data_IF_301579361417
#
_entry.id   IF_301579361417
#
_cell.length_a   1.000
_cell.length_b   1.000
_cell.length_c   1.000
_cell.angle_alpha   90.00
_cell.angle_beta   90.00
_cell.angle_gamma   90.00
#
_symmetry.space_group_name_H-M   'P 1'
#
loop_
_entity.id
_entity.type
_entity.pdbx_description
1 polymer ?
#
# COMPACT_ATOMS: atom_id res chain seq x y z
N UNK A 1 -22.59 -16.26 -1.26
CA UNK A 1 -22.27 -15.16 -0.99
C UNK A 1 -21.19 -14.81 -1.49
N UNK A 2 -19.97 -14.57 -2.33
CA UNK A 2 -18.94 -14.47 -2.50
C UNK A 2 -18.21 -15.10 -4.08
N UNK A 3 -19.06 -16.22 -4.40
CA UNK A 3 -18.72 -16.97 -5.30
C UNK A 3 -17.93 -18.33 -5.15
N UNK A 4 -17.91 -19.04 -5.79
CA UNK A 4 -17.23 -20.31 -5.90
C UNK A 4 -15.42 -20.14 -5.29
N UNK A 5 -15.22 -20.89 -5.06
CA UNK A 5 -13.58 -21.09 -4.49
C UNK A 5 -13.04 -20.61 -4.95
N UNK A 6 -11.72 -19.42 -5.14
CA UNK A 6 -10.92 -19.54 -6.32
C UNK A 6 -11.60 -18.28 -7.05
N UNK A 7 -12.82 -17.50 -7.02
CA UNK A 7 -13.28 -16.55 -7.48
C UNK A 7 -14.28 -16.64 -7.23
N UNK A 8 -14.45 -15.05 -7.57
CA UNK A 8 -15.61 -13.93 -6.44
C UNK A 8 -16.46 -13.20 -7.79
N UNK A 9 -17.63 -13.21 -7.45
CA UNK A 9 -18.54 -12.49 -8.46
C UNK A 9 -18.21 -11.30 -8.30
N UNK A 10 -17.74 -10.47 -9.56
CA UNK A 10 -18.02 -9.34 -10.20
C UNK A 10 -18.47 -7.96 -9.57
N UNK A 11 -19.76 -8.45 -9.43
CA UNK A 11 -20.88 -7.32 -8.99
C UNK A 11 -20.32 -7.14 -7.02
N UNK A 12 -20.03 -8.07 -6.23
CA UNK A 12 -20.42 -8.29 -5.36
C UNK A 12 -18.86 -7.50 -5.13
N UNK A 13 -18.18 -7.95 -5.60
CA UNK A 13 -16.22 -6.88 -5.41
C UNK A 13 -17.14 -5.35 -5.62
N UNK A 14 -17.02 -5.00 -6.90
CA UNK A 14 -18.17 -3.74 -6.59
C UNK A 14 -18.76 -2.79 -5.66
N UNK A 15 -19.97 -3.80 -5.17
CA UNK A 15 -20.70 -3.04 -4.12
C UNK A 15 -19.86 -3.05 -3.00
N UNK A 16 -19.38 -4.17 -2.48
CA UNK A 16 -18.43 -4.18 -1.31
C UNK A 16 -17.53 -2.92 -1.37
N UNK A 17 -16.34 -2.54 -2.37
CA UNK A 17 -15.42 -1.89 -2.10
C UNK A 17 -15.88 -0.84 -2.46
N UNK A 18 -16.65 -0.56 -2.83
CA UNK A 18 -18.02 1.26 -3.20
C UNK A 18 -18.29 1.23 -2.17
N UNK A 19 -19.04 0.55 -1.13
CA UNK A 19 -19.78 0.99 -0.19
C UNK A 19 -18.91 0.91 0.97
N UNK A 20 -18.26 0.01 1.48
CA UNK A 20 -17.76 -0.20 2.70
C UNK A 20 -16.42 0.54 2.93
N UNK A 21 -16.50 0.77 4.00
CA UNK A 21 -15.14 1.64 4.80
C UNK A 21 -13.81 0.70 4.89
N UNK A 22 -12.77 1.58 4.92
CA UNK A 22 -11.16 0.31 4.87
C UNK A 22 -11.66 -0.25 6.00
N UNK A 23 -11.59 -0.38 7.18
CA UNK A 23 -11.69 -0.88 8.04
C UNK A 23 -12.52 -1.63 7.79
N UNK A 24 -14.15 -2.51 7.20
CA UNK A 24 -14.56 -2.89 6.87
C UNK A 24 -14.35 -4.10 5.69
N UNK A 25 -13.54 -3.15 4.96
CA UNK A 25 -12.69 -4.33 3.43
C UNK A 25 -11.39 -5.30 4.25
N UNK A 26 -10.83 -4.49 5.74
CA UNK A 26 -10.05 -5.56 5.91
C UNK A 26 -10.67 -6.83 6.66
N UNK A 27 -11.88 -6.24 7.79
CA UNK A 27 -12.94 -7.49 7.80
C UNK A 27 -12.77 -8.51 6.54
N UNK A 28 -13.52 -7.97 5.89
CA UNK A 28 -14.06 -9.16 4.76
C UNK A 28 -12.65 -9.52 4.23
N UNK A 29 -11.78 -9.60 4.05
CA UNK A 29 -10.57 -9.84 3.26
C UNK A 29 -9.84 -10.99 4.38
N UNK A 30 -10.02 -10.37 5.77
CA UNK A 30 -9.86 -11.94 7.20
C UNK A 30 -10.09 -12.76 7.24
N UNK A 31 -11.98 -12.58 7.27
CA UNK A 31 -12.79 -13.48 6.84
C UNK A 31 -13.04 -14.29 5.84
N UNK A 32 -12.30 -13.83 4.36
CA UNK A 32 -12.39 -14.51 3.51
C UNK A 32 -11.30 -15.44 3.21
N UNK A 33 -10.55 -14.69 4.34
CA UNK A 33 -8.98 -15.85 4.12
C UNK A 33 -9.23 -16.93 4.86
N UNK A 34 -9.72 -16.97 6.22
CA UNK A 34 -10.14 -17.98 7.14
C UNK A 34 -11.22 -18.78 6.57
N UNK A 35 -12.03 -18.76 5.82
CA UNK A 35 -13.56 -19.32 5.65
C UNK A 35 -12.66 -19.97 4.29
N UNK A 36 -12.16 -19.72 3.33
CA UNK A 36 -11.92 -20.09 2.42
C UNK A 36 -10.12 -20.79 2.40
N UNK A 37 -9.08 -20.08 3.00
CA UNK A 37 -8.34 -20.79 3.16
C UNK A 37 -7.37 -20.54 1.90
N UNK A 38 -7.92 -19.50 1.38
CA UNK A 38 -6.83 -18.32 0.40
C UNK A 38 -7.15 -17.15 0.45
N UNK A 39 -5.99 -16.58 -0.14
CA UNK A 39 -5.91 -14.82 -0.30
C UNK A 39 -6.67 -14.36 -0.99
N UNK A 40 -7.46 -13.77 -0.19
CA UNK A 40 -8.70 -12.36 -1.44
C UNK A 40 -8.31 -12.44 -2.22
N UNK A 41 -7.03 -11.85 -2.52
CA UNK A 41 -6.43 -11.57 -4.09
C UNK A 41 -5.80 -12.17 -4.87
N UNK A 42 -5.75 -13.77 -4.44
CA UNK A 42 -5.83 -14.70 -5.78
C UNK A 42 -7.03 -15.11 -6.39
N UNK A 43 -7.89 -14.95 -5.31
CA UNK A 43 -9.50 -15.01 -6.05
C UNK A 43 -9.75 -13.81 -7.13
N UNK A 44 -9.68 -12.95 -6.36
CA UNK A 44 -10.00 -11.49 -7.37
C UNK A 44 -9.16 -11.58 -8.78
N UNK A 45 -7.82 -12.27 -8.78
CA UNK A 45 -6.83 -12.47 -10.21
C UNK A 45 -7.27 -13.24 -10.98
N UNK A 46 -7.88 -13.94 -9.84
CA UNK A 46 -9.19 -15.72 -11.06
C UNK A 46 -10.45 -14.62 -11.49
N UNK A 47 -10.61 -14.04 -11.39
CA UNK A 47 -12.47 -13.46 -11.28
C UNK A 47 -12.32 -12.32 -12.14
N UNK A 48 -11.24 -11.24 -12.52
CA UNK A 48 -11.40 -9.97 -12.98
C UNK A 48 -10.29 -10.32 -13.73
N UNK A 49 -10.24 -8.68 -15.12
CA UNK A 49 -8.82 -8.91 -15.80
C UNK A 49 -7.86 -8.28 -14.90
N UNK A 50 -6.55 -8.03 -15.91
CA UNK A 50 -5.25 -8.03 -15.10
C UNK A 50 -5.14 -6.37 -14.85
N UNK A 51 -5.96 -5.23 -15.61
CA UNK A 51 -5.82 -4.08 -15.25
C UNK A 51 -6.55 -3.97 -13.86
N UNK A 52 -7.78 -4.20 -13.74
CA UNK A 52 -8.57 -4.36 -12.47
C UNK A 52 -8.19 -5.07 -11.50
N UNK A 53 -7.54 -6.39 -11.88
CA UNK A 53 -6.62 -7.33 -10.67
C UNK A 53 -5.12 -6.22 -9.90
N UNK A 54 -4.65 -5.00 -10.91
CA UNK A 54 -3.84 -4.23 -10.78
C UNK A 54 -4.45 -3.02 -9.75
N UNK A 55 -5.37 -2.66 -10.01
CA UNK A 55 -6.22 -1.69 -9.19
C UNK A 55 -6.46 -2.65 -7.61
N UNK A 56 -6.88 -3.26 -7.93
CA UNK A 56 -7.36 -4.32 -6.32
C UNK A 56 -6.43 -4.41 -5.28
N UNK A 57 -5.17 -5.05 -5.63
CA UNK A 57 -3.67 -5.09 -5.44
C UNK A 57 -3.41 -4.31 -5.01
N UNK A 58 -3.12 -2.79 -5.64
CA UNK A 58 -2.77 -1.54 -4.85
C UNK A 58 -4.09 -1.41 -3.87
N UNK A 59 -4.93 -1.25 -3.83
CA UNK A 59 -5.76 -0.74 -3.26
C UNK A 59 -5.78 -1.70 -2.23
N UNK A 60 -5.79 -3.19 -1.79
CA UNK A 60 -5.93 -3.44 -0.58
C UNK A 60 -4.16 -3.48 0.18
N UNK A 61 -2.97 -3.21 -0.69
CA UNK A 61 -2.12 -2.98 -0.07
C UNK A 61 -2.08 -1.57 1.11
N UNK A 62 -2.84 -0.61 0.25
CA UNK A 62 -2.82 0.86 1.37
C UNK A 62 -3.93 0.66 2.05
N UNK A 63 -4.98 -0.34 1.50
CA UNK A 63 -5.45 -0.04 2.70
C UNK A 63 -4.77 -1.05 3.98
N UNK A 64 -4.29 -2.44 4.04
CA UNK A 64 -4.06 -3.03 4.79
C UNK A 64 -2.69 -2.88 5.53
N UNK A 65 -1.78 -2.07 4.70
CA UNK A 65 -0.70 -2.06 5.36
C UNK A 65 0.05 -0.48 4.15
N UNK A 66 -0.29 0.53 4.74
CA UNK A 66 -0.21 1.79 3.91
C UNK A 66 1.12 2.00 4.12
N UNK A 67 2.05 1.69 5.21
CA UNK A 67 3.61 2.02 5.39
C UNK A 67 4.48 1.30 4.50
N UNK A 68 4.01 0.04 4.32
CA UNK A 68 4.89 -0.86 3.44
C UNK A 68 4.68 -0.33 1.60
N UNK A 69 3.48 0.02 1.41
CA UNK A 69 2.95 0.42 0.03
C UNK A 69 3.75 1.81 0.14
N UNK A 70 3.66 3.01 0.79
CA UNK A 70 4.80 3.80 0.75
C UNK A 70 6.15 4.02 0.28
N UNK A 71 6.64 2.94 1.52
CA UNK A 71 7.98 2.91 1.18
C UNK A 71 8.85 2.04 0.35
N UNK A 72 7.96 1.13 -0.52
CA UNK A 72 8.36 0.65 -1.49
C UNK A 72 8.13 1.98 -2.96
N UNK A 73 7.24 2.64 -2.64
CA UNK A 73 7.24 3.48 -3.83
C UNK A 73 8.49 4.75 -3.66
N UNK A 74 8.77 5.23 -2.23
CA UNK A 74 10.18 5.82 -2.04
C UNK A 74 11.45 5.08 -2.41
N UNK A 75 11.64 3.94 -2.25
CA UNK A 75 12.30 3.11 -2.98
C UNK A 75 13.23 3.54 -4.37
N UNK A 76 11.83 4.10 -4.86
CA UNK A 76 12.03 4.05 -6.16
C UNK A 76 13.18 5.24 -6.77
N UNK A 77 12.85 6.20 -6.01
CA UNK A 77 13.59 7.26 -5.47
C UNK A 77 13.27 8.44 -6.83
N UNK A 78 12.17 8.06 -7.49
CA UNK A 78 11.59 9.14 -8.58
C UNK A 78 10.92 10.30 -7.77
N UNK A 79 11.36 11.36 -8.50
CA UNK A 79 11.06 12.73 -7.38
C UNK A 79 9.72 13.28 -7.36
N UNK A 80 9.19 12.77 -8.42
CA UNK A 80 7.61 12.68 -8.28
C UNK A 80 7.19 12.29 -6.86
N UNK A 81 7.47 10.65 -7.02
CA UNK A 81 6.79 9.82 -5.82
C UNK A 81 7.31 10.70 -4.51
N UNK A 82 9.21 10.95 -4.05
CA UNK A 82 9.24 11.29 -3.10
C UNK A 82 8.46 12.60 -2.36
N UNK A 83 8.35 14.14 -3.73
CA UNK A 83 7.65 14.59 -3.49
C UNK A 83 6.15 14.25 -2.58
N UNK A 84 5.61 13.86 -3.53
CA UNK A 84 4.25 13.63 -3.39
C UNK A 84 4.23 12.76 -1.76
N UNK A 85 4.87 11.62 -1.73
CA UNK A 85 4.46 10.97 -0.49
C UNK A 85 5.34 11.56 0.72
N UNK A 86 6.74 12.02 0.60
CA UNK A 86 6.85 12.86 2.02
C UNK A 86 6.10 14.07 2.29
N UNK A 87 5.85 14.92 1.28
CA UNK A 87 4.56 15.87 1.79
C UNK A 87 3.46 15.48 2.26
N UNK A 88 2.80 14.53 1.46
CA UNK A 88 1.46 14.14 1.48
C UNK A 88 1.76 13.34 3.07
N UNK A 89 2.71 12.88 3.73
CA UNK A 89 2.12 11.78 5.00
C UNK A 89 3.41 12.08 6.11
N UNK A 90 3.99 13.07 6.09
CA UNK A 90 4.83 13.84 6.85
C UNK A 90 4.26 13.74 8.26
N UNK A 91 3.26 13.93 8.44
CA UNK A 91 2.82 14.30 9.66
C UNK A 91 0.90 13.21 9.81
N UNK A 92 1.05 12.44 8.75
CA UNK A 92 0.21 11.32 9.08
C UNK A 92 0.42 9.89 9.66
N UNK A 93 1.50 9.62 8.70
CA UNK A 93 2.29 8.29 9.11
C UNK A 93 3.62 7.92 8.90
N UNK A 94 4.22 8.98 8.84
CA UNK A 94 5.71 8.74 8.43
C UNK A 94 6.21 7.68 9.29
N UNK A 95 6.05 7.55 10.37
CA UNK A 95 6.76 6.89 11.69
C UNK A 95 6.86 5.35 11.05
N UNK A 96 5.60 5.42 10.62
CA UNK A 96 4.96 3.73 10.05
C UNK A 96 5.72 3.17 8.77
N UNK A 97 6.00 4.80 7.66
CA UNK A 97 6.67 4.26 6.43
C UNK A 97 8.20 4.11 7.04
N UNK A 98 8.99 4.78 7.94
CA UNK A 98 10.05 4.40 8.13
C UNK A 98 10.55 3.25 8.64
N UNK A 99 9.48 2.76 9.62
CA UNK A 99 9.56 1.42 10.21
C UNK A 99 9.51 0.16 9.13
N UNK A 100 8.48 0.60 7.89
CA UNK A 100 8.88 -0.27 7.02
C UNK A 100 9.63 -0.61 6.25
N UNK A 101 9.91 0.76 5.96
CA UNK A 101 11.71 1.11 4.99
C UNK A 101 12.87 0.45 5.74
N UNK A 102 12.91 0.39 6.90
CA UNK A 102 13.90 0.24 7.69
C UNK A 102 13.94 -1.66 7.70
N UNK A 103 12.79 -1.87 7.48
CA UNK A 103 12.12 -3.47 7.62
C UNK A 103 12.30 -4.26 6.35
N UNK A 104 11.72 -3.29 5.39
CA UNK A 104 12.17 -4.04 3.82
C UNK A 104 13.54 -3.95 2.90
N UNK A 105 14.17 -3.04 3.78
CA UNK A 105 15.27 -2.84 2.71
C UNK A 105 16.74 -2.60 3.68
N UNK A 106 16.31 -3.17 5.49
CA UNK A 106 17.84 -3.08 6.09
C UNK A 106 18.48 -1.57 6.16
N UNK A 107 17.73 -0.50 5.56
CA UNK A 107 18.60 0.70 5.84
C UNK A 107 17.54 1.83 6.10
N UNK A 108 17.91 2.76 7.16
CA UNK A 108 16.97 3.87 7.34
C UNK A 108 16.69 4.96 5.90
N UNK A 109 15.62 5.46 6.08
CA UNK A 109 15.33 6.13 4.59
C UNK A 109 15.69 7.57 4.88
N UNK A 110 16.09 8.56 6.32
CA UNK A 110 17.16 9.12 5.97
C UNK A 110 18.67 9.18 5.33
N UNK A 111 18.85 7.53 5.65
CA UNK A 111 20.47 7.55 5.17
C UNK A 111 19.94 7.55 3.55
N UNK A 112 19.09 6.88 2.94
CA UNK A 112 19.28 6.47 1.87
C UNK A 112 18.95 7.94 1.44
N UNK A 113 17.83 8.47 1.75
CA UNK A 113 18.22 9.94 0.90
C UNK A 113 19.10 10.84 0.64
N UNK A 114 19.93 11.30 1.88
CA UNK A 114 20.91 12.15 1.77
C UNK A 114 22.18 11.31 0.75
N UNK A 115 21.97 9.98 0.31
CA UNK A 115 22.65 9.14 -0.58
C UNK A 115 22.40 9.38 -2.08
N UNK A 116 21.42 9.63 -1.78
CA UNK A 116 20.42 9.83 -3.13
C UNK A 116 20.20 11.11 -3.97
N UNK A 117 20.23 12.18 -2.51
CA UNK A 117 19.79 13.61 -3.20
C UNK A 117 21.24 14.17 -2.60
N UNK A 118 21.04 16.02 -2.57
CA UNK A 118 21.82 16.76 -2.26
C UNK A 118 21.23 18.17 -2.60
N UNK A 119 21.97 18.93 -1.15
CA UNK A 119 21.31 20.50 -1.10
C UNK A 119 20.28 20.49 -0.39
N UNK A 120 19.82 21.60 -1.06
CA UNK A 120 18.42 22.38 0.05
C UNK A 120 17.44 20.94 -0.13
N UNK A 121 17.21 20.10 -1.63
CA UNK A 121 16.63 19.54 -1.28
C UNK A 121 16.58 18.62 -0.71
N UNK A 122 17.53 17.67 -0.70
CA UNK A 122 17.85 16.83 0.26
C UNK A 122 17.57 16.82 2.20
N UNK A 123 18.01 18.29 2.26
CA UNK A 123 17.43 19.38 3.74
C UNK A 123 16.11 18.94 3.43
N UNK A 124 15.00 19.86 2.32
CA UNK A 124 13.82 19.69 2.89
C UNK A 124 13.20 18.12 2.60
N UNK A 125 13.37 16.95 1.83
CA UNK A 125 13.17 15.80 1.96
C UNK A 125 13.50 15.15 3.79
N UNK A 126 14.60 15.60 3.84
CA UNK A 126 15.08 14.64 5.29
C UNK A 126 14.59 15.58 6.31
N UNK A 127 14.21 16.47 6.55
CA UNK A 127 13.16 17.63 7.58
C UNK A 127 11.73 16.66 7.48
N UNK A 128 11.17 16.40 6.53
CA UNK A 128 9.65 15.56 6.45
C UNK A 128 10.01 14.39 6.72
N UNK A 129 11.05 13.41 6.29
CA UNK A 129 11.00 12.31 6.73
C UNK A 129 10.85 11.74 8.19
N UNK A 130 11.70 12.66 8.86
CA UNK A 130 11.80 12.76 10.19
C UNK A 130 10.69 13.13 11.07
N UNK A 131 9.19 13.47 10.42
CA UNK A 131 8.35 14.27 11.16
C UNK A 131 7.37 12.62 11.30
#
# INVERSE_FOLDING_TARGET
>A
MWGEKGKIQKDNLVQYFGSCSYGEICTICRLYEKTYKESILDAIKNSVDSDAYDFFNILLRYISDSGSYFAEKLHSFKEADLNRILISRSEVNMDEIRDAYKEMYKTELVDDLKEKTEGDYQLGLTILAQK
#
